data_IF_464067851784
#
_entry.id   IF_464067851784
#
_cell.length_a   1.000
_cell.length_b   1.000
_cell.length_c   1.000
_cell.angle_alpha   90.00
_cell.angle_beta   90.00
_cell.angle_gamma   90.00
#
_symmetry.space_group_name_H-M   'P 1'
#
loop_
_entity.id
_entity.type
_entity.pdbx_description
1 polymer ?
#
# COMPACT_ATOMS: atom_id res chain seq x y z
N UNK A 1 0.15 -15.30 3.44
CA UNK A 1 -0.26 -16.91 3.40
C UNK A 1 -1.96 -17.01 3.96
N UNK A 2 -2.32 -18.35 3.84
CA UNK A 2 -4.06 -18.49 3.67
C UNK A 2 -3.95 -18.76 5.26
N UNK A 3 -5.49 -19.29 5.56
CA UNK A 3 -5.75 -19.92 6.99
C UNK A 3 -5.13 -21.11 7.36
N UNK A 4 -4.33 -22.15 6.51
CA UNK A 4 -3.50 -22.90 6.82
C UNK A 4 -1.90 -22.78 6.27
N UNK A 5 -1.58 -21.63 5.42
CA UNK A 5 -0.05 -22.05 5.19
C UNK A 5 0.70 -20.17 5.30
N UNK A 6 1.87 -20.57 5.10
CA UNK A 6 2.64 -19.35 5.49
C UNK A 6 3.62 -19.63 4.39
N UNK A 7 3.67 -18.15 4.12
CA UNK A 7 4.44 -18.37 2.94
C UNK A 7 5.91 -17.53 3.34
N UNK A 8 7.04 -17.85 2.27
CA UNK A 8 8.55 -17.64 2.87
C UNK A 8 8.69 -16.82 1.93
N UNK A 9 9.54 -15.62 1.84
CA UNK A 9 9.58 -14.66 0.73
C UNK A 9 11.23 -14.03 0.64
N UNK A 10 12.13 -13.56 0.21
CA UNK A 10 13.09 -12.98 0.49
C UNK A 10 12.78 -11.79 0.87
N UNK A 11 13.72 -10.99 1.69
CA UNK A 11 13.46 -9.51 2.15
C UNK A 11 13.24 -8.61 0.81
N UNK A 12 12.54 -7.74 1.17
CA UNK A 12 11.71 -6.61 -0.08
C UNK A 12 11.48 -7.25 -1.13
N UNK A 13 10.65 -8.60 -0.85
CA UNK A 13 9.55 -9.17 -1.66
C UNK A 13 7.64 -8.89 -0.99
N UNK A 14 8.03 -7.95 0.03
CA UNK A 14 6.63 -7.44 0.29
C UNK A 14 6.61 -6.74 -1.12
N UNK A 15 5.40 -5.87 -0.26
CA UNK A 15 4.51 -4.94 -1.39
C UNK A 15 5.56 -3.79 -1.97
N UNK A 16 6.54 -3.36 -1.30
CA UNK A 16 7.55 -2.62 -1.97
C UNK A 16 8.14 -2.94 -3.19
N UNK A 17 8.04 -3.75 -3.54
CA UNK A 17 8.93 -4.56 -4.67
C UNK A 17 8.09 -3.99 -5.29
N UNK A 18 6.78 -3.80 -6.05
CA UNK A 18 6.39 -3.00 -7.11
C UNK A 18 6.81 -1.78 -7.05
N UNK A 19 7.48 -1.05 -6.28
CA UNK A 19 7.77 0.65 -6.18
C UNK A 19 8.56 0.81 -7.34
N UNK A 20 9.56 -0.10 -7.09
CA UNK A 20 10.86 -0.01 -8.10
C UNK A 20 10.74 -0.13 -9.67
N UNK A 21 9.56 -0.38 -9.74
CA UNK A 21 8.77 -0.88 -11.36
C UNK A 21 7.83 0.64 -11.64
N UNK A 22 7.35 0.72 -10.91
CA UNK A 22 6.43 2.51 -10.56
C UNK A 22 7.12 3.49 -10.57
N UNK A 23 8.19 3.74 -10.09
CA UNK A 23 9.72 4.90 -10.16
C UNK A 23 10.25 4.97 -11.42
N UNK A 24 9.71 4.12 -12.53
CA UNK A 24 10.12 4.69 -14.22
C UNK A 24 9.12 4.77 -14.52
N UNK A 25 7.96 4.56 -14.31
CA UNK A 25 6.91 5.78 -15.09
C UNK A 25 6.91 6.77 -14.99
N UNK A 26 7.48 7.64 -13.70
CA UNK A 26 7.69 9.12 -14.37
C UNK A 26 6.06 9.82 -13.86
N UNK A 27 5.84 8.78 -12.64
CA UNK A 27 4.58 9.24 -11.57
C UNK A 27 4.96 10.15 -11.01
N UNK A 28 3.93 11.52 -10.94
CA UNK A 28 3.97 12.50 -9.92
C UNK A 28 4.05 12.52 -8.58
N UNK A 29 3.21 11.63 -7.95
CA UNK A 29 2.91 11.03 -6.65
C UNK A 29 2.47 9.05 -6.73
N UNK A 30 2.86 8.58 -5.75
CA UNK A 30 1.95 7.14 -5.74
C UNK A 30 1.26 7.45 -4.23
N UNK A 31 -0.18 7.46 -4.74
CA UNK A 31 -1.03 7.10 -3.61
C UNK A 31 -1.63 6.26 -3.16
N UNK A 32 -0.95 5.33 -2.06
CA UNK A 32 -1.39 3.85 -1.24
C UNK A 32 -2.30 4.34 -0.36
N UNK A 33 -3.38 3.08 -0.42
CA UNK A 33 -4.68 2.49 0.40
C UNK A 33 -4.59 1.48 0.74
N UNK A 34 -4.31 1.13 2.27
CA UNK A 34 -3.84 -0.31 3.10
C UNK A 34 -5.06 -0.08 3.88
N UNK A 35 -5.18 -1.62 4.62
CA UNK A 35 -5.92 -1.64 5.88
C UNK A 35 -5.32 -2.43 6.77
N UNK A 36 -4.11 -2.79 6.72
CA UNK A 36 -3.08 -3.83 7.50
C UNK A 36 -1.98 -2.70 7.57
N UNK A 37 -1.72 -1.16 7.81
CA UNK A 37 -0.90 -1.03 8.17
C UNK A 37 0.00 -0.19 9.03
N UNK A 38 -0.04 -1.11 10.71
CA UNK A 38 0.37 -1.18 11.76
C UNK A 38 1.88 -2.35 11.64
N UNK A 39 2.72 -2.07 12.06
CA UNK A 39 3.95 -3.04 12.27
C UNK A 39 3.36 -4.35 12.34
N UNK A 40 3.87 -5.34 11.69
CA UNK A 40 3.03 -6.58 11.38
C UNK A 40 2.01 -7.06 10.54
N UNK A 41 1.71 -5.52 9.72
CA UNK A 41 0.69 -5.85 8.92
C UNK A 41 0.89 -5.91 7.38
N UNK A 42 0.47 -6.16 6.62
CA UNK A 42 1.10 -6.99 5.31
C UNK A 42 0.92 -5.87 4.20
N UNK A 43 0.63 -4.39 4.66
CA UNK A 43 0.68 -3.57 3.95
C UNK A 43 1.58 -1.93 4.64
N UNK A 44 2.55 -3.09 5.59
CA UNK A 44 3.20 -1.43 6.74
C UNK A 44 4.43 -1.23 5.78
N UNK A 45 5.11 -1.94 5.12
CA UNK A 45 6.18 -1.47 5.01
C UNK A 45 6.19 -0.16 3.57
N UNK A 46 4.87 -1.03 2.73
CA UNK A 46 4.94 0.17 1.30
C UNK A 46 3.72 1.33 1.99
N UNK A 47 3.16 1.29 2.88
CA UNK A 47 2.71 2.34 3.62
C UNK A 47 3.66 3.42 4.07
N UNK A 48 4.28 2.59 4.63
CA UNK A 48 5.74 3.30 5.38
C UNK A 48 6.89 4.05 4.50
N UNK A 49 6.83 3.37 3.33
CA UNK A 49 7.77 3.71 2.15
C UNK A 49 7.58 5.21 1.82
N UNK A 50 8.85 6.12 1.44
CA UNK A 50 8.56 7.82 1.18
C UNK A 50 8.19 7.83 0.18
N UNK A 51 8.50 6.51 -1.03
CA UNK A 51 7.50 7.02 -2.57
C UNK A 51 6.69 7.01 -2.49
N UNK A 52 5.61 6.65 -1.14
CA UNK A 52 4.34 6.91 -1.33
C UNK A 52 3.29 7.53 -0.33
N UNK A 53 2.30 8.08 -0.40
CA UNK A 53 1.42 8.63 0.33
C UNK A 53 0.37 7.55 0.90
N UNK A 54 0.42 7.43 1.51
CA UNK A 54 -0.13 6.19 2.46
C UNK A 54 -0.99 6.95 3.37
N UNK A 55 -2.64 6.49 3.02
CA UNK A 55 -3.43 6.40 3.50
C UNK A 55 -4.02 4.85 4.19
N UNK A 56 -4.65 4.71 5.72
CA UNK A 56 -4.82 3.74 6.35
C UNK A 56 -6.47 4.23 5.94
N UNK A 57 -6.91 3.07 5.99
CA UNK A 57 -8.92 2.45 5.50
C UNK A 57 -9.05 1.45 6.16
N UNK A 58 -9.92 1.54 6.38
CA UNK A 58 -11.23 0.54 7.31
C UNK A 58 -12.20 -0.89 6.19
N UNK A 59 -12.23 -0.24 5.53
CA UNK A 59 -13.63 -1.03 4.64
C UNK A 59 -13.49 -0.21 3.09
N UNK A 60 -13.67 -0.63 2.07
CA UNK A 60 -14.05 -0.48 0.81
C UNK A 60 -14.84 0.74 0.47
N UNK A 61 -15.57 1.42 1.34
CA UNK A 61 -16.44 2.24 1.05
C UNK A 61 -15.47 3.45 1.82
N UNK A 62 -14.59 3.15 2.87
CA UNK A 62 -13.69 4.20 3.31
C UNK A 62 -12.81 4.68 2.34
N UNK A 63 -12.20 3.61 1.40
CA UNK A 63 -11.06 3.96 0.43
C UNK A 63 -11.83 4.91 -0.63
N UNK A 64 -13.01 4.45 -0.94
CA UNK A 64 -13.60 5.63 -2.60
C UNK A 64 -14.42 6.99 -1.48
N UNK A 65 -14.43 6.97 0.06
CA UNK A 65 -14.72 8.12 0.34
C UNK A 65 -13.46 9.45 0.13
N UNK A 66 -12.18 8.68 0.52
CA UNK A 66 -11.14 9.63 0.81
C UNK A 66 -10.52 9.48 -0.99
N UNK A 67 -11.29 9.15 -1.78
CA UNK A 67 -10.59 8.99 -3.18
C UNK A 67 -11.31 10.64 -3.68
N UNK A 68 -12.63 10.27 -3.45
CA UNK A 68 -13.77 11.68 -3.70
C UNK A 68 -13.28 13.03 -3.13
N UNK A 69 -12.69 12.64 -1.90
CA UNK A 69 -12.35 14.04 -0.80
C UNK A 69 -10.85 14.20 -1.38
N UNK A 70 -9.88 13.37 -2.53
CA UNK A 70 -8.59 13.50 -2.76
C UNK A 70 -8.76 14.25 -4.09
N UNK A 71 -9.57 13.77 -4.97
CA UNK A 71 -9.69 13.51 -6.89
C UNK A 71 -10.39 14.24 -7.11
N UNK A 72 -11.69 14.48 -6.53
CA UNK A 72 -13.12 15.29 -6.93
C UNK A 72 -13.34 16.08 -6.44
N UNK A 73 -12.45 17.04 -5.78
CA UNK A 73 -12.89 18.55 -5.55
C UNK A 73 -12.78 19.46 -6.46
#
# INVERSE_FOLDING_TARGET
>A
GGLISFDIFPEGWDKTLCLGLLEREGLNAIYFFGNETSDGGNDYEIFNDPRTIGFTVSCPSDTARRCRELFFT
#
